data_IF_653161958894
#
_entry.id   IF_653161958894
#
_cell.length_a   1.000
_cell.length_b   1.000
_cell.length_c   1.000
_cell.angle_alpha   90.00
_cell.angle_beta   90.00
_cell.angle_gamma   90.00
#
_symmetry.space_group_name_H-M   'P 1'
#
loop_
_entity.id
_entity.type
_entity.pdbx_description
1 polymer ?
#
# COMPACT_ATOMS: atom_id res chain seq x y z
N UNK A 1 3.43 56.03 24.06
CA UNK A 1 3.17 54.66 24.02
C UNK A 1 1.94 54.36 23.44
N UNK A 2 1.32 53.78 23.14
CA UNK A 2 0.09 53.19 22.40
C UNK A 2 -0.06 51.85 22.83
N UNK A 3 -0.28 51.67 24.29
CA UNK A 3 -0.76 50.49 24.54
C UNK A 3 -1.99 49.69 23.44
N UNK A 4 -1.22 48.21 23.36
CA UNK A 4 -1.88 47.55 22.34
C UNK A 4 -3.45 47.34 23.30
N UNK A 5 -4.55 47.06 23.27
CA UNK A 5 -6.00 47.20 23.70
C UNK A 5 -5.59 45.19 23.21
N UNK A 6 -5.56 44.34 24.42
CA UNK A 6 -5.32 43.14 24.50
C UNK A 6 -6.56 42.75 24.62
N UNK A 7 -7.31 41.81 23.68
CA UNK A 7 -8.45 41.60 23.23
C UNK A 7 -8.69 40.04 24.67
N UNK A 8 -9.81 40.26 25.50
CA UNK A 8 -10.49 39.39 26.46
C UNK A 8 -9.88 38.14 25.93
N UNK A 9 -9.61 37.35 26.55
CA UNK A 9 -9.10 35.58 26.37
C UNK A 9 -10.31 34.89 25.88
N UNK A 10 -11.59 34.73 26.76
CA UNK A 10 -13.12 34.68 26.34
C UNK A 10 -12.97 34.91 24.54
N UNK A 11 -12.85 36.15 23.99
CA UNK A 11 -13.13 36.23 22.46
C UNK A 11 -12.04 35.33 21.75
N UNK A 12 -11.03 34.91 21.93
CA UNK A 12 -10.02 33.95 21.13
C UNK A 12 -10.45 32.95 21.26
N UNK A 13 -10.76 32.85 22.89
CA UNK A 13 -11.64 31.06 22.59
C UNK A 13 -12.49 30.91 21.87
N UNK A 14 -13.77 31.69 21.93
CA UNK A 14 -14.88 31.52 20.84
C UNK A 14 -14.00 31.92 19.34
N UNK A 15 -13.55 32.87 19.15
CA UNK A 15 -13.62 32.98 17.63
C UNK A 15 -13.06 30.97 17.18
N UNK A 16 -11.19 30.80 17.93
CA UNK A 16 -10.83 29.45 17.74
C UNK A 16 -11.82 28.28 17.77
N UNK A 17 -12.89 28.28 18.58
CA UNK A 17 -13.97 27.37 18.82
C UNK A 17 -14.71 27.40 17.04
N UNK A 18 -14.73 28.53 16.59
CA UNK A 18 -16.17 29.04 15.59
C UNK A 18 -15.26 28.61 13.83
N UNK A 19 -14.03 29.09 14.12
CA UNK A 19 -13.09 28.56 12.97
C UNK A 19 -12.80 27.00 13.21
N UNK A 20 -12.96 26.39 14.06
CA UNK A 20 -12.82 24.65 14.18
C UNK A 20 -13.90 24.14 13.55
N UNK A 21 -15.19 25.10 13.58
CA UNK A 21 -16.70 24.72 13.07
C UNK A 21 -16.50 24.86 11.83
N UNK A 22 -16.37 25.87 11.46
CA UNK A 22 -16.27 26.30 9.68
C UNK A 22 -15.28 25.56 8.81
N UNK A 23 -13.77 24.82 9.56
CA UNK A 23 -12.80 24.52 9.08
C UNK A 23 -13.71 22.80 8.88
N UNK A 24 -13.86 22.44 9.99
CA UNK A 24 -14.73 21.08 9.58
C UNK A 24 -16.40 20.98 8.62
N UNK A 25 -16.93 21.97 8.82
CA UNK A 25 -18.09 22.08 7.78
C UNK A 25 -17.36 22.21 6.48
N UNK A 26 -16.00 23.10 5.82
CA UNK A 26 -15.95 22.99 4.93
C UNK A 26 -15.13 21.56 4.36
N UNK A 27 -14.53 20.77 5.18
CA UNK A 27 -13.73 19.75 5.10
C UNK A 27 -15.41 18.70 4.18
N UNK A 28 -16.19 18.91 5.30
CA UNK A 28 -17.91 17.82 4.93
C UNK A 28 -18.17 18.34 3.45
N UNK A 29 -18.51 19.62 3.10
CA UNK A 29 -18.82 20.03 1.75
C UNK A 29 -17.98 19.74 0.41
N UNK A 30 -16.52 19.77 0.74
CA UNK A 30 -15.83 19.25 -0.04
C UNK A 30 -15.74 17.74 -0.06
N UNK A 31 -15.92 16.32 0.75
CA UNK A 31 -16.06 15.24 1.06
C UNK A 31 -17.70 14.91 0.26
N UNK A 32 -18.74 15.61 -0.08
CA UNK A 32 -19.65 15.85 -0.88
C UNK A 32 -19.39 16.04 -1.87
N UNK A 33 -18.77 17.09 -2.04
CA UNK A 33 -18.20 17.27 -3.71
C UNK A 33 -17.45 16.21 -4.24
N UNK A 34 -16.56 15.82 -3.73
CA UNK A 34 -16.05 14.46 -4.26
C UNK A 34 -16.85 13.31 -4.23
N UNK A 35 -17.71 13.06 -3.45
CA UNK A 35 -18.64 12.34 -3.72
C UNK A 35 -19.77 12.21 -5.15
N UNK A 36 -20.13 13.38 -5.06
CA UNK A 36 -21.07 13.78 -6.55
C UNK A 36 -20.71 13.85 -7.88
N UNK A 37 -18.90 14.22 -7.69
CA UNK A 37 -18.32 13.72 -8.58
C UNK A 37 -18.20 12.77 -9.47
N UNK A 38 -18.32 11.47 -8.64
CA UNK A 38 -18.05 10.37 -9.05
C UNK A 38 -19.43 9.48 -8.62
N UNK A 39 -20.52 9.86 -9.58
CA UNK A 39 -21.59 8.78 -9.30
C UNK A 39 -21.56 7.46 -9.84
N UNK A 40 -20.86 7.09 -10.73
CA UNK A 40 -20.58 5.83 -11.13
C UNK A 40 -19.89 4.79 -10.20
N UNK A 41 -19.40 5.70 -8.86
CA UNK A 41 -18.51 4.82 -7.70
C UNK A 41 -19.52 4.93 -6.63
N UNK A 42 -20.04 5.97 -6.53
CA UNK A 42 -20.64 6.32 -5.31
C UNK A 42 -22.03 6.54 -5.24
N UNK A 43 -22.90 5.47 -4.38
CA UNK A 43 -24.69 6.34 -4.52
C UNK A 43 -24.48 7.16 -3.07
N UNK A 44 -25.08 7.76 -3.17
CA UNK A 44 -25.51 8.99 -2.19
C UNK A 44 -27.25 9.04 -1.89
N UNK A 45 -27.04 8.20 -0.44
CA UNK A 45 -28.63 8.14 0.00
C UNK A 45 -28.53 9.70 1.13
N UNK A 46 -29.71 10.15 1.11
CA UNK A 46 -29.80 10.90 1.83
C UNK A 46 -30.97 10.96 2.80
N UNK A 47 -30.99 10.66 4.34
CA UNK A 47 -31.77 9.96 5.07
C UNK A 47 -32.05 11.33 6.13
N UNK A 48 -32.68 11.80 5.76
CA UNK A 48 -33.57 13.12 6.67
C UNK A 48 -32.61 14.32 6.45
N UNK A 49 -33.41 15.22 7.07
CA UNK A 49 -32.42 17.03 6.91
C UNK A 49 -30.92 17.00 7.39
N UNK A 50 -30.15 15.86 7.92
CA UNK A 50 -28.85 15.88 8.60
C UNK A 50 -28.00 14.45 8.57
N UNK A 51 -28.49 13.59 8.13
CA UNK A 51 -27.62 12.27 7.80
C UNK A 51 -27.47 12.27 6.39
N UNK A 52 -26.24 12.46 5.34
CA UNK A 52 -25.86 11.41 4.27
C UNK A 52 -25.30 10.77 5.02
N UNK A 53 -25.68 9.67 4.08
CA UNK A 53 -24.84 8.25 3.64
C UNK A 53 -24.44 8.02 2.69
N UNK A 54 -23.84 7.18 2.19
CA UNK A 54 -23.24 6.68 0.70
C UNK A 54 -22.58 5.48 1.12
N UNK A 55 -22.61 4.78 -0.07
CA UNK A 55 -22.37 3.88 -0.44
C UNK A 55 -22.00 3.08 -1.92
N UNK A 56 -20.99 1.84 -1.63
CA UNK A 56 -20.08 2.34 -3.55
C UNK A 56 -21.35 1.55 -4.20
N UNK A 57 -21.32 1.91 -5.26
CA UNK A 57 -22.25 1.39 -6.32
C UNK A 57 -22.08 -0.47 -6.48
N UNK A 58 -23.45 -1.14 -6.91
CA UNK A 58 -22.87 -2.42 -6.96
C UNK A 58 -21.76 -2.62 -8.11
N UNK A 59 -21.68 -2.07 -9.07
CA UNK A 59 -20.61 -2.24 -9.85
C UNK A 59 -19.28 -2.03 -9.41
N UNK A 60 -18.95 -0.93 -8.34
CA UNK A 60 -18.20 -0.05 -7.93
C UNK A 60 -17.51 -1.21 -6.67
N UNK A 61 -18.67 -1.61 -6.14
CA UNK A 61 -18.08 -3.32 -5.15
C UNK A 61 -18.06 -4.04 -5.78
N UNK A 62 -18.43 -4.35 -6.82
CA UNK A 62 -17.68 -6.01 -7.56
C UNK A 62 -16.36 -5.53 -7.66
N UNK A 63 -16.30 -4.69 -8.78
CA UNK A 63 -14.57 -4.45 -9.01
C UNK A 63 -13.75 -4.19 -7.79
N UNK A 64 -14.19 -3.90 -6.64
CA UNK A 64 -13.31 -3.73 -5.53
C UNK A 64 -12.92 -5.11 -4.86
N UNK A 65 -13.99 -5.76 -4.98
CA UNK A 65 -14.06 -7.26 -4.67
C UNK A 65 -13.23 -8.08 -5.40
N UNK A 66 -13.11 -7.85 -6.93
CA UNK A 66 -12.32 -8.68 -7.88
C UNK A 66 -10.94 -8.51 -7.83
N UNK A 67 -10.70 -6.88 -7.72
CA UNK A 67 -9.80 -6.49 -7.39
C UNK A 67 -8.91 -6.73 -6.38
N UNK A 68 -9.38 -6.79 -4.83
CA UNK A 68 -9.35 -7.81 -3.75
C UNK A 68 -8.72 -9.46 -3.93
N UNK A 69 -9.81 -9.82 -4.71
CA UNK A 69 -9.48 -11.39 -4.94
C UNK A 69 -8.04 -11.45 -5.74
N UNK A 70 -7.76 -10.38 -7.02
CA UNK A 70 -6.55 -11.01 -7.95
C UNK A 70 -5.48 -10.28 -6.94
N UNK A 71 -5.45 -9.52 -6.30
CA UNK A 71 -4.77 -8.76 -4.81
C UNK A 71 -3.63 -10.05 -4.45
N UNK A 72 -4.88 -10.51 -3.64
CA UNK A 72 -4.44 -11.78 -2.56
C UNK A 72 -3.75 -12.82 -3.55
N UNK A 73 -4.47 -13.72 -4.84
CA UNK A 73 -3.81 -14.38 -5.76
C UNK A 73 -2.31 -14.26 -6.42
N UNK A 74 -2.16 -13.02 -6.41
CA UNK A 74 -0.70 -12.29 -6.64
C UNK A 74 -0.27 -12.59 -5.62
N UNK A 75 -0.26 -12.89 -4.64
CA UNK A 75 0.68 -12.43 -3.28
C UNK A 75 2.33 -13.63 -2.94
N UNK A 76 2.09 -14.57 -3.56
CA UNK A 76 3.23 -15.65 -3.66
C UNK A 76 3.80 -15.13 -4.24
N UNK A 77 3.49 -14.54 -5.80
CA UNK A 77 4.49 -13.56 -6.68
C UNK A 77 5.13 -12.27 -6.33
N UNK A 78 4.09 -11.68 -5.43
CA UNK A 78 4.83 -10.51 -4.24
C UNK A 78 6.15 -11.26 -3.42
N UNK A 79 5.99 -11.81 -2.96
CA UNK A 79 6.58 -12.76 -1.94
C UNK A 79 7.97 -12.98 -2.58
N UNK A 80 8.28 -13.74 -3.86
CA UNK A 80 9.30 -13.96 -4.83
C UNK A 80 9.66 -12.76 -5.26
N UNK A 81 9.07 -11.75 -5.62
CA UNK A 81 9.88 -10.11 -6.18
C UNK A 81 10.33 -9.92 -5.33
N UNK A 82 9.98 -9.74 -3.61
CA UNK A 82 10.42 -9.32 -2.43
C UNK A 82 11.66 -10.20 -2.23
N UNK A 83 11.46 -11.09 -2.12
CA UNK A 83 12.89 -12.39 -2.10
C UNK A 83 13.99 -11.79 -2.89
N UNK A 84 13.68 -11.80 -3.72
CA UNK A 84 14.99 -11.42 -4.81
C UNK A 84 15.32 -10.01 -5.05
N UNK A 85 14.57 -9.21 -4.81
CA UNK A 85 15.02 -7.74 -4.90
C UNK A 85 15.73 -7.75 -2.84
N UNK A 86 15.58 -8.53 -1.90
CA UNK A 86 16.78 -8.10 -0.67
C UNK A 86 17.47 -9.32 -1.23
N UNK A 87 17.67 -10.27 -2.00
CA UNK A 87 18.61 -11.20 -2.87
C UNK A 87 20.03 -10.22 -3.27
N UNK A 88 19.34 -9.00 -4.25
CA UNK A 88 20.37 -8.44 -4.68
C UNK A 88 20.95 -6.91 -3.92
N UNK A 89 20.25 -7.38 -2.77
CA UNK A 89 20.79 -5.97 -1.70
C UNK A 89 22.19 -6.86 -0.89
N UNK A 90 22.50 -5.23 -0.57
CA UNK A 90 24.04 -5.40 0.42
C UNK A 90 23.28 -6.11 2.26
N UNK A 91 23.82 -7.39 2.25
CA UNK A 91 23.52 -7.78 3.21
C UNK A 91 22.13 -9.04 3.50
N UNK A 92 21.56 -8.88 2.10
CA UNK A 92 20.03 -9.28 1.61
C UNK A 92 19.31 -8.14 3.10
N UNK A 93 20.03 -7.27 3.28
CA UNK A 93 18.74 -6.16 3.90
C UNK A 93 18.52 -5.03 3.20
N UNK A 94 17.25 -4.47 3.64
CA UNK A 94 16.80 -3.02 3.12
C UNK A 94 15.90 -2.68 4.25
N UNK A 95 15.84 -1.17 4.30
CA UNK A 95 15.10 -0.54 5.32
C UNK A 95 13.85 -0.41 5.15
N UNK A 96 12.86 -0.72 5.76
CA UNK A 96 11.01 -1.38 5.50
C UNK A 96 10.93 0.18 5.33
N UNK A 97 11.12 1.35 5.41
CA UNK A 97 10.84 2.46 5.19
C UNK A 97 11.08 3.35 3.76
N UNK A 98 12.42 2.52 3.02
CA UNK A 98 12.92 2.50 1.91
C UNK A 98 11.75 1.63 0.68
N UNK A 99 11.81 0.43 1.38
CA UNK A 99 10.59 -0.64 0.46
C UNK A 99 9.06 0.05 0.67
N UNK A 100 8.66 0.64 1.54
CA UNK A 100 7.80 1.75 1.73
C UNK A 100 7.26 2.40 0.49
N UNK A 101 8.66 3.51 0.53
CA UNK A 101 8.29 4.40 -0.88
C UNK A 101 8.21 3.59 -1.93
N UNK A 102 8.45 2.29 -2.53
CA UNK A 102 8.07 1.61 -3.77
C UNK A 102 6.94 0.63 -3.31
N UNK A 103 6.42 0.77 -2.69
CA UNK A 103 5.83 -0.16 -2.28
C UNK A 103 4.29 -0.47 -3.45
N UNK A 104 4.41 1.03 -4.24
CA UNK A 104 2.86 1.37 -5.14
C UNK A 104 3.80 0.69 -6.77
N UNK A 105 5.22 0.68 -6.65
CA UNK A 105 5.92 0.09 -7.90
C UNK A 105 6.14 -1.39 -8.13
N UNK A 106 6.26 -1.68 -6.57
CA UNK A 106 6.51 -3.38 -5.92
C UNK A 106 4.83 -3.54 -6.40
N UNK A 107 3.95 -3.61 -6.23
CA UNK A 107 2.24 -3.95 -6.48
C UNK A 107 2.28 -4.35 -4.56
N UNK A 108 2.85 -3.92 -3.74
CA UNK A 108 2.91 -4.36 -2.53
C UNK A 108 1.79 -3.92 -1.20
N UNK A 109 0.94 -4.50 -0.78
CA UNK A 109 -0.30 -4.14 -0.05
C UNK A 109 0.27 -2.78 0.97
N UNK A 110 -0.57 -1.67 1.25
CA UNK A 110 -0.79 -0.73 1.76
C UNK A 110 0.26 -1.23 3.71
N UNK A 111 -0.47 -2.24 3.98
CA UNK A 111 -0.13 -3.18 5.32
C UNK A 111 1.23 -4.07 5.11
N UNK A 112 2.16 -3.80 3.98
CA UNK A 112 2.76 -5.50 3.82
C UNK A 112 3.68 -5.55 5.02
N UNK A 113 4.13 -5.03 5.83
CA UNK A 113 4.87 -4.74 7.14
C UNK A 113 3.71 -5.96 7.62
N UNK A 114 2.37 -5.65 8.15
CA UNK A 114 1.93 -6.62 9.13
C UNK A 114 1.06 -7.82 8.42
N UNK A 115 1.14 -7.54 7.37
CA UNK A 115 0.87 -9.10 6.20
C UNK A 115 2.02 -9.78 5.88
N UNK A 116 2.44 -9.61 4.77
CA UNK A 116 3.63 -10.12 4.07
C UNK A 116 4.56 -10.29 4.92
N UNK A 117 4.87 -9.64 5.36
CA UNK A 117 6.47 -9.87 6.37
C UNK A 117 6.43 -10.70 7.47
N UNK A 118 4.72 -10.63 8.53
CA UNK A 118 4.15 -11.54 9.34
C UNK A 118 3.83 -12.91 9.06
N UNK A 119 2.86 -12.98 7.49
CA UNK A 119 2.94 -14.14 6.84
C UNK A 119 3.89 -15.33 6.47
N UNK A 120 5.20 -14.43 6.26
CA UNK A 120 6.05 -15.14 5.93
C UNK A 120 6.91 -15.57 6.48
N UNK A 121 7.20 -15.84 7.48
CA UNK A 121 8.35 -15.29 8.61
C UNK A 121 9.62 -16.67 8.33
N UNK A 122 9.62 -17.69 7.62
CA UNK A 122 10.20 -18.53 6.86
C UNK A 122 11.15 -17.59 5.96
N UNK A 123 10.41 -17.03 4.98
CA UNK A 123 11.63 -15.58 3.93
C UNK A 123 11.91 -14.46 4.89
N UNK A 124 11.21 -14.21 5.80
CA UNK A 124 11.59 -12.76 5.94
C UNK A 124 11.45 -12.25 7.92
N UNK A 125 12.92 -11.65 7.57
CA UNK A 125 12.38 -11.54 9.21
C UNK A 125 13.08 -9.52 9.46
N UNK A 126 12.02 -9.18 10.28
CA UNK A 126 12.40 -7.21 10.83
C UNK A 126 13.77 -7.49 12.14
N UNK A 127 14.88 -6.56 11.26
CA UNK A 127 15.92 -6.95 12.34
C UNK A 127 16.00 -5.03 12.75
N UNK A 128 16.62 -4.78 13.89
CA UNK A 128 16.95 -3.15 14.27
C UNK A 128 18.14 -2.99 13.41
N UNK A 129 18.37 -1.81 12.98
CA UNK A 129 19.63 -1.30 12.28
C UNK A 129 19.93 -0.15 13.02
N UNK A 130 21.11 0.45 12.77
CA UNK A 130 21.38 1.66 13.81
C UNK A 130 20.60 3.02 13.14
N UNK A 131 19.87 2.79 11.41
CA UNK A 131 19.31 3.56 10.93
C UNK A 131 17.97 3.38 10.55
N UNK A 132 17.18 1.96 11.83
CA UNK A 132 15.93 2.04 11.40
C UNK A 132 15.60 0.64 11.59
N UNK A 133 14.52 -0.01 11.57
CA UNK A 133 14.01 -1.10 11.18
C UNK A 133 14.08 -1.68 9.33
N UNK A 134 14.70 -3.01 9.78
CA UNK A 134 15.14 -3.62 8.05
C UNK A 134 14.31 -4.55 7.90
N UNK A 135 13.99 -4.81 6.65
CA UNK A 135 13.59 -6.65 6.13
C UNK A 135 15.14 -6.80 5.86
N UNK A 136 14.96 -8.70 6.63
CA UNK A 136 15.95 -9.18 6.20
C UNK A 136 15.44 -10.24 5.61
N UNK A 137 16.13 -10.73 4.41
CA UNK A 137 16.38 -12.74 4.22
C UNK A 137 16.66 -13.33 4.65
N UNK A 138 15.77 -14.08 5.71
CA UNK A 138 15.82 -15.36 6.59
C UNK A 138 17.29 -16.00 5.61
N UNK A 139 16.89 -17.03 4.18
CA UNK A 139 17.61 -17.21 3.35
C UNK A 139 17.76 -17.09 2.01
N UNK A 140 18.80 -17.64 1.69
CA UNK A 140 18.92 -17.91 0.37
C UNK A 140 18.25 -18.84 -0.76
N UNK A 141 17.80 -18.47 -1.54
CA UNK A 141 16.88 -19.49 -2.72
C UNK A 141 17.43 -19.28 -4.32
N UNK A 142 18.34 -20.40 -4.34
CA UNK A 142 19.16 -20.29 -5.75
C UNK A 142 18.42 -20.82 -6.73
N UNK A 143 17.18 -21.05 -6.75
CA UNK A 143 16.24 -21.63 -7.52
C UNK A 143 15.67 -20.00 -8.34
N UNK A 144 15.58 -18.92 -6.91
CA UNK A 144 15.30 -17.54 -7.50
C UNK A 144 16.58 -16.88 -8.19
N UNK A 145 17.76 -17.32 -8.54
CA UNK A 145 18.46 -16.42 -8.41
C UNK A 145 19.54 -17.11 -10.09
N UNK A 146 17.94 -17.65 -10.65
CA UNK A 146 18.39 -18.40 -12.30
C UNK A 146 17.58 -17.01 -13.28
N UNK A 147 18.28 -16.48 -14.47
CA UNK A 147 17.86 -15.19 -14.83
C UNK A 147 17.04 -15.84 -16.07
N UNK A 148 16.23 -15.32 -16.74
CA UNK A 148 15.56 -15.30 -17.61
C UNK A 148 16.00 -15.88 -18.75
N UNK A 149 17.06 -15.20 -19.06
CA UNK A 149 17.78 -15.87 -20.28
C UNK A 149 18.24 -17.22 -20.14
N UNK A 150 18.88 -17.93 -18.87
CA UNK A 150 19.69 -19.19 -18.82
C UNK A 150 18.40 -20.50 -18.75
N UNK A 151 17.18 -19.26 -18.36
CA UNK A 151 16.30 -20.73 -18.23
C UNK A 151 15.72 -20.77 -19.74
N UNK A 152 15.82 -20.20 -20.75
CA UNK A 152 15.35 -20.34 -21.57
C UNK A 152 16.85 -21.16 -22.48
N UNK A 153 18.05 -21.21 -22.59
CA UNK A 153 19.24 -22.02 -22.93
C UNK A 153 18.62 -23.15 -21.99
N UNK A 154 18.39 -23.63 -20.98
CA UNK A 154 18.33 -24.49 -20.19
C UNK A 154 17.22 -25.35 -21.56
N UNK A 155 15.91 -25.09 -21.04
CA UNK A 155 15.08 -25.34 -22.21
C UNK A 155 15.39 -26.11 -23.45
N UNK A 156 16.34 -25.20 -24.07
CA UNK A 156 16.66 -25.66 -25.72
C UNK A 156 17.43 -26.25 -25.10
N UNK A 157 18.24 -26.94 -24.48
CA UNK A 157 19.41 -27.63 -24.01
C UNK A 157 18.42 -29.29 -23.66
N UNK A 158 17.58 -29.19 -22.72
CA UNK A 158 16.98 -30.53 -22.50
C UNK A 158 16.27 -30.68 -24.27
N UNK A 159 15.35 -30.00 -24.65
CA UNK A 159 14.85 -30.68 -26.01
C UNK A 159 15.81 -31.09 -26.73
N UNK A 160 17.11 -30.27 -27.10
CA UNK A 160 18.18 -30.90 -28.01
C UNK A 160 18.75 -32.33 -27.52
N UNK A 161 18.85 -33.22 -26.19
CA UNK A 161 19.23 -33.98 -25.60
C UNK A 161 17.56 -34.88 -25.54
N UNK A 162 16.98 -34.56 -25.79
CA UNK A 162 15.68 -35.63 -25.97
C UNK A 162 15.34 -36.35 -27.86
N UNK A 163 15.87 -35.15 -28.37
CA UNK A 163 16.02 -35.31 -29.69
C UNK A 163 16.87 -36.18 -30.54
N UNK A 164 18.08 -36.37 -29.73
CA UNK A 164 19.41 -37.42 -30.14
C UNK A 164 18.85 -39.07 -30.57
N UNK A 165 19.16 -39.34 -31.49
CA UNK A 165 18.70 -40.80 -32.02
C UNK A 165 19.88 -41.59 -31.26
N UNK A 166 19.28 -42.84 -30.96
CA UNK A 166 20.01 -43.71 -30.16
C UNK A 166 21.45 -44.38 -30.57
#
# INVERSE_FOLDING_TARGET
MKRRKELPFDNVIQRDKKLKLVMKIRKILRFIGLLRKFPGVFEIEEEGVYSLKFKLTPEAETLYLEEMKVRNEMEDLLVVKLRKLLMMSLEKRILVEKIAHLKNDLGLPLEFRDTICQRYPQYFRVVRTKRGPALELSHWDSELAVSFAELEIQQVEVQLIIDRPP
#
